data_IF_625943258556
#
_entry.id   IF_625943258556
#
_cell.length_a   1.000
_cell.length_b   1.000
_cell.length_c   1.000
_cell.angle_alpha   90.00
_cell.angle_beta   90.00
_cell.angle_gamma   90.00
#
_symmetry.space_group_name_H-M   'P 1'
#
loop_
_entity.id
_entity.type
_entity.pdbx_description
1 polymer ?
#
# COMPACT_ATOMS: atom_id res chain seq x y z
N UNK A 1 -7.97 13.25 12.48
CA UNK A 1 -6.18 13.77 12.09
C UNK A 1 -5.23 13.75 11.19
N UNK A 2 -4.16 14.27 11.14
CA UNK A 2 -3.55 14.74 10.05
C UNK A 2 -2.13 13.63 10.16
N UNK A 3 -1.52 13.73 8.72
CA UNK A 3 -0.57 12.84 8.42
C UNK A 3 0.66 13.00 9.10
N UNK A 4 1.66 12.49 9.39
CA UNK A 4 2.41 13.32 10.22
C UNK A 4 3.86 12.35 9.56
N UNK A 5 4.77 12.93 8.94
CA UNK A 5 6.04 11.78 8.35
C UNK A 5 6.87 11.82 9.20
N UNK A 6 6.70 12.18 10.78
CA UNK A 6 7.85 11.39 11.55
C UNK A 6 7.20 9.74 12.11
N UNK A 7 6.33 9.73 11.32
CA UNK A 7 5.92 7.89 11.37
C UNK A 7 6.71 7.04 11.06
N UNK A 8 7.71 7.51 9.46
CA UNK A 8 8.63 6.83 8.86
C UNK A 8 9.47 6.37 9.57
N UNK A 9 9.86 7.14 10.86
CA UNK A 9 11.31 7.39 12.02
C UNK A 9 10.84 6.39 13.17
N UNK A 10 9.23 6.21 13.27
CA UNK A 10 8.99 5.49 14.42
C UNK A 10 7.96 4.28 14.25
N UNK A 11 8.91 3.05 14.68
CA UNK A 11 8.38 1.63 14.83
C UNK A 11 7.91 0.91 15.38
N UNK A 12 6.73 1.83 16.37
CA UNK A 12 5.44 1.69 17.04
C UNK A 12 4.22 2.24 16.15
N UNK A 13 4.48 3.29 14.98
CA UNK A 13 3.76 3.62 14.67
C UNK A 13 3.48 3.23 12.73
N UNK A 14 3.39 1.77 12.76
CA UNK A 14 3.33 0.74 11.41
C UNK A 14 1.81 0.82 10.66
N UNK A 15 0.93 1.40 11.14
CA UNK A 15 -0.17 1.82 11.16
C UNK A 15 -0.94 2.67 11.56
N UNK A 16 -2.22 3.20 10.32
CA UNK A 16 -2.95 4.34 11.25
C UNK A 16 -4.42 4.07 10.07
N UNK A 17 -5.55 3.41 10.91
CA UNK A 17 -6.62 3.80 10.39
C UNK A 17 -7.12 2.26 9.53
N UNK A 18 -5.83 1.47 9.29
CA UNK A 18 -5.67 0.34 8.29
C UNK A 18 -6.53 -0.52 9.36
N UNK A 19 -7.63 -1.35 8.13
CA UNK A 19 -8.11 -2.27 8.77
C UNK A 19 -7.31 -3.84 9.31
N UNK A 20 -8.04 -4.15 10.25
CA UNK A 20 -7.22 -5.29 10.37
C UNK A 20 -7.39 -6.53 9.28
N UNK A 21 -6.29 -7.34 9.17
CA UNK A 21 -6.08 -8.46 8.34
C UNK A 21 -7.54 -9.51 8.31
N UNK A 22 -7.73 -10.03 7.80
CA UNK A 22 -9.13 -11.28 7.84
C UNK A 22 -8.74 -11.85 6.21
N UNK A 23 -9.70 -12.78 6.22
CA UNK A 23 -9.88 -13.78 4.99
C UNK A 23 -10.27 -13.21 3.53
N UNK A 24 -9.37 -13.04 3.12
CA UNK A 24 -9.75 -12.78 1.07
C UNK A 24 -10.62 -13.62 0.69
N UNK A 25 -12.11 -12.73 0.64
CA UNK A 25 -12.81 -13.07 0.28
C UNK A 25 -13.65 -11.95 -0.36
N UNK A 26 -14.51 -12.43 -1.69
CA UNK A 26 -15.16 -11.26 -1.91
C UNK A 26 -17.00 -11.58 -1.82
N UNK A 27 -17.80 -10.48 -1.50
CA UNK A 27 -19.09 -10.40 -1.65
C UNK A 27 -19.84 -10.26 -2.68
N UNK A 28 -20.80 -10.78 -2.68
CA UNK A 28 -21.43 -11.04 -3.97
C UNK A 28 -23.06 -10.41 -4.23
N UNK A 29 -23.82 -10.36 -4.82
CA UNK A 29 -25.14 -9.50 -4.91
C UNK A 29 -26.23 -10.75 -5.05
N UNK A 30 -25.89 -11.70 -5.60
CA UNK A 30 -26.59 -12.86 -5.67
C UNK A 30 -25.59 -14.07 -6.41
N UNK A 31 -25.74 -15.51 -6.54
CA UNK A 31 -25.37 -16.32 -6.69
C UNK A 31 -25.34 -16.27 -8.39
N UNK A 32 -25.87 -15.53 -9.12
CA UNK A 32 -25.55 -15.30 -10.94
C UNK A 32 -24.50 -14.11 -11.34
N UNK A 33 -24.12 -13.14 -10.19
CA UNK A 33 -23.26 -12.34 -10.20
C UNK A 33 -22.22 -13.45 -9.89
N UNK A 34 -21.66 -14.46 -8.95
CA UNK A 34 -20.80 -15.23 -8.46
C UNK A 34 -20.29 -15.60 -9.90
N UNK A 35 -21.05 -16.21 -10.50
CA UNK A 35 -20.71 -16.57 -11.96
C UNK A 35 -20.29 -15.90 -13.35
N UNK A 36 -20.29 -14.82 -13.01
CA UNK A 36 -19.83 -13.87 -13.84
C UNK A 36 -18.22 -13.03 -13.88
N UNK A 37 -17.76 -13.03 -14.52
CA UNK A 37 -16.45 -12.50 -14.62
C UNK A 37 -16.17 -10.77 -13.91
N UNK A 38 -17.01 -10.12 -13.95
CA UNK A 38 -16.84 -9.01 -13.37
C UNK A 38 -18.23 -8.87 -12.44
N UNK A 39 -17.96 -8.65 -10.91
CA UNK A 39 -17.82 -8.26 -9.82
C UNK A 39 -18.94 -6.75 -9.41
N UNK A 40 -20.00 -6.55 -9.78
CA UNK A 40 -20.40 -5.17 -9.40
C UNK A 40 -20.42 -4.71 -7.96
N UNK A 41 -19.58 -5.48 -6.99
CA UNK A 41 -19.56 -4.66 -5.58
C UNK A 41 -18.22 -4.35 -5.43
N UNK A 42 -17.14 -4.88 -6.78
CA UNK A 42 -15.86 -4.56 -7.25
C UNK A 42 -15.63 -3.38 -8.43
N UNK A 43 -14.73 -2.21 -7.67
CA UNK A 43 -14.37 -1.32 -9.14
C UNK A 43 -12.71 -0.95 -9.00
N UNK A 44 -12.10 -1.72 -10.17
CA UNK A 44 -10.77 -1.35 -9.82
C UNK A 44 -10.52 0.18 -10.46
N UNK A 45 -9.73 0.56 -9.52
CA UNK A 45 -9.02 1.87 -10.12
C UNK A 45 -6.96 1.60 -10.75
N UNK A 46 -7.26 0.74 -11.21
CA UNK A 46 -5.44 0.38 -12.15
C UNK A 46 -5.79 0.94 -13.53
N UNK A 47 -5.21 1.69 -13.72
CA UNK A 47 -4.76 2.36 -15.26
C UNK A 47 -3.86 3.66 -15.34
N UNK A 48 -3.67 4.39 -15.45
CA UNK A 48 -2.87 5.60 -15.64
C UNK A 48 -3.30 6.45 -14.51
N UNK A 49 -2.38 7.15 -13.31
CA UNK A 49 -2.67 8.07 -12.71
C UNK A 49 -1.41 9.02 -12.66
N UNK A 50 -1.88 10.12 -12.45
CA UNK A 50 -1.02 11.29 -12.11
C UNK A 50 -0.16 10.92 -10.86
N UNK A 51 1.12 11.44 -11.40
CA UNK A 51 2.90 11.40 -10.40
C UNK A 51 3.39 12.30 -10.60
N UNK A 52 3.92 12.39 -9.36
CA UNK A 52 5.46 13.28 -9.24
C UNK A 52 6.36 12.19 -8.68
N UNK A 53 7.55 12.22 -9.19
CA UNK A 53 8.78 11.94 -7.79
C UNK A 53 9.14 12.87 -7.71
N UNK A 54 10.05 13.07 -6.20
CA UNK A 54 10.67 13.41 -5.25
C UNK A 54 12.13 12.79 -4.69
N UNK A 55 13.23 12.83 -4.32
CA UNK A 55 14.60 12.32 -3.98
C UNK A 55 14.33 12.03 -2.61
N UNK A 56 13.66 12.72 -2.23
CA UNK A 56 13.59 12.83 -0.46
C UNK A 56 12.15 13.43 -0.02
N UNK A 57 11.88 12.83 0.85
CA UNK A 57 10.67 13.43 2.01
C UNK A 57 10.56 15.08 2.04
N UNK A 58 11.50 15.95 1.55
CA UNK A 58 11.79 17.69 1.76
C UNK A 58 10.92 17.91 0.38
N UNK A 59 11.64 17.45 -0.42
CA UNK A 59 11.53 17.88 -1.94
C UNK A 59 10.13 17.32 -2.40
N UNK A 60 9.53 16.78 -1.47
CA UNK A 60 7.95 16.55 -1.63
C UNK A 60 6.57 17.18 -2.55
N UNK A 61 5.95 17.38 -3.11
CA UNK A 61 4.58 18.37 -3.07
C UNK A 61 3.74 17.97 -1.85
N UNK A 62 4.03 19.20 -0.91
CA UNK A 62 3.43 19.17 0.22
C UNK A 62 1.81 18.82 0.24
N UNK A 63 0.90 19.40 -0.66
CA UNK A 63 -0.62 20.12 -0.48
C UNK A 63 -1.06 18.98 -1.99
N UNK A 64 -0.43 17.85 -2.56
CA UNK A 64 -0.84 17.61 -3.42
C UNK A 64 -1.83 16.82 -3.68
N UNK A 65 -2.63 16.40 -1.89
CA UNK A 65 -3.66 15.57 -1.70
C UNK A 65 -5.01 16.67 -1.69
N UNK A 66 -5.06 18.17 -1.80
CA UNK A 66 -6.02 18.88 -1.80
C UNK A 66 -6.68 18.78 -3.22
N UNK A 67 -7.84 18.84 -2.92
CA UNK A 67 -8.76 18.63 -4.00
C UNK A 67 -8.95 19.54 -5.49
N UNK A 68 -8.28 20.71 -4.85
CA UNK A 68 -8.17 22.06 -6.41
C UNK A 68 -6.82 22.25 -6.74
N UNK A 69 -5.64 21.01 -6.07
CA UNK A 69 -4.52 21.14 -6.40
C UNK A 69 -4.40 21.04 -8.13
N UNK A 70 -3.10 21.55 -8.40
CA UNK A 70 -3.31 21.67 -9.69
C UNK A 70 -2.00 20.64 -10.43
N UNK A 71 -2.50 19.25 -10.50
CA UNK A 71 -1.32 18.44 -11.19
C UNK A 71 -0.65 18.81 -12.32
N UNK A 72 -1.15 19.99 -13.41
CA UNK A 72 -0.84 20.24 -14.18
C UNK A 72 0.60 19.42 -14.76
N UNK A 73 1.69 19.91 -13.99
CA UNK A 73 2.85 19.51 -13.84
C UNK A 73 3.20 18.17 -13.36
N UNK A 74 2.47 17.50 -13.27
CA UNK A 74 2.69 15.96 -12.75
C UNK A 74 2.96 15.45 -14.22
N UNK A 75 3.95 13.90 -13.97
CA UNK A 75 3.80 12.45 -14.91
C UNK A 75 2.14 11.78 -15.69
N UNK A 76 2.55 11.00 -15.68
CA UNK A 76 1.58 9.88 -15.84
C UNK A 76 2.54 8.43 -15.35
N UNK A 77 1.82 7.72 -14.81
CA UNK A 77 2.58 6.45 -14.42
C UNK A 77 1.41 5.62 -14.56
N UNK A 78 1.38 4.19 -14.69
CA UNK A 78 0.46 3.05 -14.70
C UNK A 78 1.17 2.31 -13.74
N UNK A 79 -0.57 2.31 -12.88
CA UNK A 79 -0.52 1.28 -11.95
C UNK A 79 -1.68 -0.02 -12.01
N UNK A 80 -0.96 -0.90 -11.78
CA UNK A 80 0.31 -1.43 -10.96
C UNK A 80 1.66 -1.17 -12.12
N UNK A 81 2.81 -0.81 -11.20
CA UNK A 81 3.70 -0.63 -11.39
C UNK A 81 4.72 -0.69 -10.45
N UNK A 82 5.92 -0.56 -10.79
CA UNK A 82 7.37 0.40 -10.11
C UNK A 82 7.71 1.24 -10.69
N UNK A 83 8.09 2.38 -10.08
CA UNK A 83 8.60 3.63 -10.47
C UNK A 83 10.07 3.44 -10.92
N UNK A 84 10.57 2.51 -10.41
CA UNK A 84 11.99 2.67 -11.19
C UNK A 84 11.98 1.92 -12.68
N UNK A 85 10.91 1.07 -13.03
CA UNK A 85 10.73 0.55 -13.93
C UNK A 85 10.14 1.44 -15.32
N UNK A 86 10.00 2.45 -14.26
CA UNK A 86 8.70 3.74 -15.45
C UNK A 86 9.90 4.54 -15.58
N UNK A 87 11.29 4.56 -14.93
CA UNK A 87 12.07 5.50 -15.23
C UNK A 87 12.14 6.30 -14.23
N UNK A 88 12.12 6.53 -13.07
CA UNK A 88 12.26 8.17 -12.11
C UNK A 88 13.61 7.33 -10.87
N UNK A 89 13.64 6.01 -11.04
CA UNK A 89 14.69 5.80 -9.95
C UNK A 89 15.61 4.65 -10.46
N UNK A 90 16.64 4.32 -9.78
CA UNK A 90 17.45 3.33 -9.94
C UNK A 90 17.37 2.02 -9.31
N UNK A 91 17.01 0.44 -10.13
CA UNK A 91 17.07 -0.48 -9.62
C UNK A 91 18.51 -0.76 -8.95
N UNK A 92 17.86 -1.21 -7.50
CA UNK A 92 19.39 -1.75 -6.83
C UNK A 92 19.41 -3.19 -6.10
N UNK A 93 20.58 -3.65 -6.17
CA UNK A 93 20.98 -5.18 -5.80
C UNK A 93 21.33 -4.93 -4.35
N UNK A 94 20.57 -5.53 -3.14
CA UNK A 94 21.27 -5.22 -1.87
C UNK A 94 21.12 -6.23 -1.44
N UNK A 95 22.28 -7.16 -0.94
CA UNK A 95 22.18 -8.73 -0.16
C UNK A 95 22.96 -8.63 1.43
N UNK A 96 23.90 -7.72 1.73
CA UNK A 96 24.25 -7.61 3.21
C UNK A 96 24.39 -6.40 3.43
N UNK A 97 24.32 -5.31 3.01
CA UNK A 97 24.14 -3.40 3.26
C UNK A 97 22.69 -3.49 3.35
N UNK A 98 22.26 -2.67 3.96
CA UNK A 98 21.44 -2.03 4.07
C UNK A 98 21.18 -0.76 2.88
N UNK A 99 19.79 -0.56 2.55
CA UNK A 99 20.36 0.47 1.45
C UNK A 99 20.28 1.88 2.09
N UNK A 100 20.37 2.18 2.81
CA UNK A 100 21.29 3.53 3.44
C UNK A 100 22.73 3.70 4.13
N UNK A 101 23.06 2.25 4.23
CA UNK A 101 24.73 2.44 4.22
C UNK A 101 25.01 2.92 3.60
N UNK A 102 26.90 3.40 4.04
CA UNK A 102 27.23 4.31 2.70
C UNK A 102 26.24 5.30 2.54
N UNK A 103 25.19 5.68 2.70
CA UNK A 103 24.83 7.30 3.05
C UNK A 103 24.73 7.74 4.46
N UNK A 104 24.79 9.25 4.38
CA UNK A 104 25.02 10.20 5.76
C UNK A 104 24.01 9.61 6.87
N UNK A 105 23.83 8.55 6.65
CA UNK A 105 22.25 8.49 7.79
C UNK A 105 23.25 6.88 8.69
N UNK A 106 23.95 8.61 9.50
CA UNK A 106 24.00 8.01 11.14
C UNK A 106 23.63 8.24 12.36
N UNK A 107 22.33 7.56 12.22
CA UNK A 107 22.00 6.76 13.31
C UNK A 107 22.73 4.92 13.25
N UNK A 108 24.04 4.68 13.83
CA UNK A 108 23.74 4.01 14.50
C UNK A 108 23.04 2.93 14.77
N UNK A 109 22.10 2.05 13.60
CA UNK A 109 21.27 1.04 13.98
C UNK A 109 21.54 0.28 15.36
N UNK A 110 22.81 0.38 15.86
CA UNK A 110 23.20 -0.51 16.71
C UNK A 110 23.54 0.71 18.29
N UNK A 111 23.09 1.72 18.28
CA UNK A 111 23.60 2.86 19.43
C UNK A 111 21.84 2.51 20.07
N UNK A 112 21.70 1.36 21.34
CA UNK A 112 20.53 1.65 22.12
C UNK A 112 20.79 3.15 22.52
N UNK A 113 21.90 4.00 22.79
CA UNK A 113 21.64 5.41 23.70
C UNK A 113 21.16 5.83 22.60
N UNK A 114 19.96 6.33 23.55
CA UNK A 114 19.55 7.56 22.33
C UNK A 114 20.26 8.79 22.33
N UNK A 115 21.01 9.35 21.74
CA UNK A 115 22.21 10.62 21.75
C UNK A 115 21.23 12.01 21.90
N UNK A 116 20.00 11.97 21.72
CA UNK A 116 19.22 13.27 22.35
C UNK A 116 19.02 14.01 21.02
N UNK A 117 19.41 13.48 19.80
CA UNK A 117 19.21 14.15 18.15
C UNK A 117 17.80 13.60 18.06
N UNK A 118 16.95 13.78 17.84
CA UNK A 118 15.72 13.05 17.40
C UNK A 118 15.27 13.71 16.13
N UNK A 119 16.73 13.86 15.15
CA UNK A 119 16.98 13.85 13.68
C UNK A 119 16.31 12.74 12.71
N UNK A 120 15.14 13.11 12.48
CA UNK A 120 14.28 11.68 11.79
C UNK A 120 15.40 10.92 10.88
N UNK A 121 15.32 9.83 10.70
CA UNK A 121 16.21 8.81 9.75
C UNK A 121 16.05 9.02 8.49
N UNK A 122 14.71 8.42 8.18
CA UNK A 122 13.70 8.58 6.99
C UNK A 122 13.05 9.63 6.43
N UNK A 123 12.53 10.43 7.58
CA UNK A 123 11.89 11.56 7.28
C UNK A 123 12.19 12.75 6.85
N UNK A 124 13.29 12.88 7.55
CA UNK A 124 14.69 14.30 6.72
C UNK A 124 15.91 13.26 6.07
N UNK A 125 16.26 12.71 5.93
CA UNK A 125 16.78 11.97 4.64
C UNK A 125 16.93 12.37 3.51
N UNK A 126 18.48 13.14 3.18
CA UNK A 126 18.62 13.58 1.75
C UNK A 126 18.34 12.37 0.87
N UNK A 127 18.08 11.20 0.86
CA UNK A 127 17.58 9.95 0.12
C UNK A 127 16.82 9.54 0.52
N UNK A 128 15.30 9.41 0.38
CA UNK A 128 14.25 8.75 0.58
C UNK A 128 13.53 9.34 -0.33
N UNK A 129 13.38 8.64 -1.49
CA UNK A 129 12.38 8.35 -2.44
C UNK A 129 10.83 7.87 -2.38
N UNK A 130 10.29 9.29 -2.97
CA UNK A 130 9.26 9.35 -2.73
C UNK A 130 8.14 9.54 -3.83
N UNK A 131 7.00 8.36 -4.21
CA UNK A 131 6.26 8.87 -5.34
C UNK A 131 4.69 9.50 -4.91
N UNK A 132 4.23 10.32 -5.59
CA UNK A 132 3.16 11.23 -5.03
C UNK A 132 2.16 10.84 -6.24
N UNK A 133 1.15 10.09 -5.50
CA UNK A 133 0.08 9.73 -7.01
C UNK A 133 -1.57 10.35 -6.62
N UNK A 134 -2.29 10.54 -7.59
CA UNK A 134 -3.18 11.28 -7.65
C UNK A 134 -4.26 10.18 -8.81
N UNK A 135 -5.46 9.95 -8.29
CA UNK A 135 -6.47 9.37 -9.26
C UNK A 135 -8.00 9.92 -9.03
N UNK A 136 -8.56 10.15 -10.39
CA UNK A 136 -9.82 10.69 -10.30
C UNK A 136 -11.19 9.85 -10.72
N UNK A 137 -12.06 9.60 -9.99
CA UNK A 137 -12.72 8.70 -10.06
C UNK A 137 -13.79 9.15 -9.69
N UNK A 138 -14.72 8.44 -10.46
CA UNK A 138 -16.90 8.28 -10.40
C UNK A 138 -16.80 7.23 -9.31
N UNK A 139 -17.39 6.93 -8.26
CA UNK A 139 -18.27 5.54 -7.83
C UNK A 139 -19.34 5.02 -8.64
N UNK A 140 -18.91 3.83 -8.73
CA UNK A 140 -19.35 2.94 -9.72
C UNK A 140 -21.43 2.60 -9.10
N UNK A 141 -22.42 3.00 -10.29
CA UNK A 141 -23.42 2.91 -9.74
C UNK A 141 -23.88 1.74 -8.77
N UNK A 142 -23.82 0.47 -8.64
CA UNK A 142 -23.74 -0.16 -7.85
C UNK A 142 -23.03 -0.43 -6.39
N UNK A 143 -22.23 0.40 -6.23
CA UNK A 143 -21.53 0.19 -5.34
C UNK A 143 -22.20 1.98 -4.53
N UNK A 144 -22.85 2.66 -5.14
CA UNK A 144 -23.51 3.83 -4.16
C UNK A 144 -24.37 3.00 -2.90
N UNK A 145 -24.47 3.93 -2.00
CA UNK A 145 -24.90 3.83 -0.94
C UNK A 145 -24.59 3.03 0.12
N UNK A 146 -23.45 2.04 -0.26
CA UNK A 146 -22.99 1.00 0.68
C UNK A 146 -21.60 1.63 1.22
N UNK A 147 -21.16 0.79 2.16
CA UNK A 147 -19.49 0.89 3.16
C UNK A 147 -18.83 0.51 1.96
N UNK A 148 -17.80 1.19 1.93
CA UNK A 148 -16.28 1.25 0.63
C UNK A 148 -15.69 1.05 1.44
N UNK A 149 -14.96 0.23 1.01
CA UNK A 149 -13.10 0.22 1.25
C UNK A 149 -12.79 -0.56 0.22
N UNK A 150 -11.14 0.97 0.43
CA UNK A 150 -10.11 0.60 -0.61
C UNK A 150 -9.05 -0.55 -0.27
N UNK A 151 -8.47 -1.42 -1.23
CA UNK A 151 -7.52 -2.11 -0.74
C UNK A 151 -6.47 -2.13 -1.81
N UNK A 152 -5.44 -1.99 -1.61
CA UNK A 152 -3.86 -2.03 -2.11
C UNK A 152 -3.33 -3.39 -1.87
N UNK A 153 -3.64 -4.51 -2.76
CA UNK A 153 -3.44 -5.65 -2.64
C UNK A 153 -1.27 -5.75 -2.52
N UNK A 154 -1.05 -4.77 -2.27
CA UNK A 154 0.98 -4.28 -2.33
C UNK A 154 1.20 -2.76 -2.60
N UNK A 155 1.85 -2.70 -1.93
CA UNK A 155 2.41 -1.19 -2.46
C UNK A 155 3.74 -1.67 -2.01
N UNK A 156 4.82 -1.51 -3.16
CA UNK A 156 6.40 -2.13 -2.47
C UNK A 156 7.34 -1.97 -3.35
N UNK A 157 8.49 -2.94 -2.94
CA UNK A 157 9.57 -3.34 -3.89
C UNK A 157 9.26 -4.57 -4.57
N UNK A 158 9.22 -5.01 -5.64
CA UNK A 158 9.19 -6.34 -5.90
C UNK A 158 10.82 -7.27 -6.45
N UNK A 159 10.37 -8.59 -6.46
CA UNK A 159 11.10 -9.47 -7.20
C UNK A 159 10.46 -9.71 -8.30
N UNK A 160 10.99 -9.68 -9.69
CA UNK A 160 10.50 -10.47 -10.53
C UNK A 160 11.10 -11.46 -10.88
N UNK A 161 11.08 -12.69 -10.51
CA UNK A 161 11.93 -14.02 -10.72
C UNK A 161 10.82 -14.57 -11.84
N UNK A 162 11.29 -14.71 -13.07
CA UNK A 162 10.45 -15.41 -13.79
C UNK A 162 11.07 -16.86 -14.03
N UNK A 163 9.99 -17.47 -13.01
CA UNK A 163 9.89 -18.70 -13.12
C UNK A 163 8.39 -18.85 -12.98
N UNK A 164 7.60 -20.07 -13.80
CA UNK A 164 6.51 -19.94 -13.85
C UNK A 164 6.26 -21.26 -13.41
N UNK A 165 6.18 -21.17 -11.71
CA UNK A 165 5.98 -22.32 -10.66
C UNK A 165 5.22 -21.11 -9.57
N UNK A 166 4.47 -21.52 -9.04
CA UNK A 166 3.36 -20.80 -8.51
C UNK A 166 4.81 -19.47 -7.62
N UNK A 167 3.43 -18.55 -7.69
CA UNK A 167 3.34 -16.75 -6.38
C UNK A 167 4.08 -17.08 -5.36
N UNK A 168 5.75 -17.56 -5.09
CA UNK A 168 6.27 -17.13 -3.97
C UNK A 168 6.52 -15.61 -3.79
N UNK A 169 5.29 -14.82 -3.37
CA UNK A 169 5.45 -13.32 -3.28
C UNK A 169 6.77 -12.99 -1.96
N UNK A 170 8.09 -12.58 -2.36
CA UNK A 170 8.32 -12.37 -1.47
C UNK A 170 9.23 -10.57 -2.25
N UNK A 171 8.83 -9.94 -0.91
CA UNK A 171 9.01 -7.89 -0.73
C UNK A 171 9.75 -7.47 0.31
N UNK A 172 9.89 -6.43 0.03
CA UNK A 172 10.00 -5.97 1.19
C UNK A 172 9.87 -3.59 0.87
N UNK A 173 9.83 -2.86 2.10
CA UNK A 173 10.15 -1.64 2.12
C UNK A 173 9.09 -0.60 1.80
N UNK A 174 7.87 0.18 2.26
CA UNK A 174 7.79 0.94 1.77
C UNK A 174 6.51 1.67 3.46
N UNK A 175 6.02 2.79 2.77
CA UNK A 175 5.33 3.42 3.99
C UNK A 175 4.36 3.95 2.75
N UNK A 176 3.14 3.64 2.96
CA UNK A 176 2.10 4.64 2.56
C UNK A 176 1.25 5.05 2.97
N UNK A 177 1.07 6.36 2.62
CA UNK A 177 0.09 7.61 3.01
C UNK A 177 -1.27 7.78 2.39
N UNK A 178 -2.12 7.86 2.95
CA UNK A 178 -3.79 7.99 1.74
C UNK A 178 -4.62 8.94 2.20
N UNK A 179 -4.94 9.72 0.99
CA UNK A 179 -6.03 10.58 1.47
C UNK A 179 -7.06 10.68 0.65
N UNK A 180 -8.41 10.81 0.62
CA UNK A 180 -9.10 11.05 -0.11
C UNK A 180 -9.92 12.48 0.12
N UNK A 181 -9.94 12.96 -0.89
CA UNK A 181 -11.16 14.12 -0.89
C UNK A 181 -10.73 15.46 -0.22
N UNK A 182 -8.95 15.61 -0.07
CA UNK A 182 -8.26 16.43 0.80
C UNK A 182 -8.23 15.77 2.29
N UNK A 183 -9.06 14.98 2.83
CA UNK A 183 -8.68 14.54 4.01
C UNK A 183 -8.10 13.08 4.14
N UNK A 184 -6.91 12.87 5.08
CA UNK A 184 -6.45 12.01 5.96
C UNK A 184 -7.17 11.23 5.78
N UNK A 185 -6.59 9.79 4.91
CA UNK A 185 -7.27 8.48 5.05
C UNK A 185 -6.90 7.46 6.58
N UNK A 186 -5.02 7.69 5.62
CA UNK A 186 -4.80 6.30 7.07
C UNK A 186 -2.88 6.45 6.25
N UNK A 187 -2.31 5.34 6.52
CA UNK A 187 -1.27 5.30 7.22
C UNK A 187 -0.88 3.62 6.97
N UNK A 188 -0.02 2.72 6.15
CA UNK A 188 0.51 1.54 6.59
C UNK A 188 1.94 1.39 5.88
N UNK A 189 2.62 0.17 6.54
CA UNK A 189 4.29 0.18 6.34
C UNK A 189 3.96 -1.42 5.54
N UNK A 190 3.08 -2.12 5.74
CA UNK A 190 3.09 -3.36 5.20
C UNK A 190 3.06 -2.95 3.86
N UNK A 191 4.39 -4.09 3.13
CA UNK A 191 4.78 -3.86 2.18
C UNK A 191 3.85 -5.30 1.22
N UNK A 192 3.51 -6.01 1.94
CA UNK A 192 3.34 -7.99 1.18
C UNK A 192 1.81 -7.95 1.30
N UNK A 193 1.26 -8.14 2.68
CA UNK A 193 -0.17 -8.30 2.47
C UNK A 193 -0.96 -6.82 2.31
N UNK A 194 -2.17 -7.17 2.04
CA UNK A 194 -3.30 -6.23 1.10
C UNK A 194 -3.31 -4.62 2.80
N UNK A 195 -3.38 -3.88 1.90
CA UNK A 195 -3.93 -2.83 3.17
C UNK A 195 -5.06 -2.62 2.94
N UNK A 196 -5.51 -2.67 3.87
CA UNK A 196 -7.55 -1.85 3.60
C UNK A 196 -7.74 -0.78 4.27
N UNK A 197 -8.68 0.10 3.84
CA UNK A 197 -9.20 1.35 4.58
C UNK A 197 -10.27 1.24 4.64
N UNK A 198 -11.14 1.53 5.37
CA UNK A 198 -12.98 2.45 5.38
C UNK A 198 -12.77 3.50 4.52
N UNK A 199 -13.14 3.82 3.02
CA UNK A 199 -13.38 5.00 2.44
C UNK A 199 -14.55 5.78 2.94
N UNK A 200 -15.81 4.95 3.82
CA UNK A 200 -16.92 4.80 3.60
C UNK A 200 -17.01 6.77 3.90
N UNK A 201 -16.13 6.89 5.61
CA UNK A 201 -17.05 8.65 5.74
C UNK A 201 -16.10 9.80 4.98
N UNK A 202 -15.08 9.51 3.26
CA UNK A 202 -15.03 10.15 2.95
C UNK A 202 -15.47 10.24 1.53
N UNK A 203 -15.99 9.35 0.56
CA UNK A 203 -16.04 9.02 -0.20
C UNK A 203 -17.72 9.74 -1.07
N UNK A 204 -17.59 9.82 -2.07
CA UNK A 204 -18.52 11.07 -2.73
C UNK A 204 -19.48 9.46 -4.03
N UNK A 205 -20.29 10.14 -4.44
CA UNK A 205 -21.05 9.76 -5.90
C UNK A 205 -20.34 9.63 -6.91
N UNK A 206 -19.67 10.97 -6.84
CA UNK A 206 -18.57 11.31 -8.13
C UNK A 206 -17.75 12.25 -7.76
N UNK A 207 -16.31 12.68 -8.39
CA UNK A 207 -15.66 13.36 -8.00
C UNK A 207 -15.00 13.24 -7.57
N UNK A 208 -14.41 12.38 -6.85
CA UNK A 208 -13.31 11.81 -5.62
C UNK A 208 -11.78 11.83 -6.26
N UNK A 209 -10.93 12.73 -5.36
CA UNK A 209 -10.12 12.42 -5.49
C UNK A 209 -8.76 12.00 -4.50
N UNK A 210 -8.56 10.62 -5.03
CA UNK A 210 -7.15 10.06 -4.61
C UNK A 210 -5.74 10.21 -4.49
N UNK A 211 -5.49 10.76 -3.43
CA UNK A 211 -4.30 10.98 -3.37
C UNK A 211 -3.45 10.03 -2.61
N UNK A 212 -1.99 8.73 -3.16
CA UNK A 212 -0.94 8.34 -2.10
C UNK A 212 0.35 8.80 -2.55
N UNK A 213 0.84 8.48 -1.19
CA UNK A 213 1.93 8.91 -1.43
C UNK A 213 2.69 7.93 -0.66
N UNK A 214 3.78 7.16 -1.56
CA UNK A 214 4.78 5.91 -1.16
C UNK A 214 6.01 6.36 -1.19
N UNK A 215 6.80 6.02 0.18
CA UNK A 215 7.97 6.27 0.57
C UNK A 215 8.81 5.23 0.38
N UNK A 216 10.05 5.19 0.18
CA UNK A 216 10.66 3.72 -0.36
C UNK A 216 11.76 3.41 1.03
N UNK A 217 11.72 3.88 2.30
CA UNK A 217 11.89 3.80 3.33
C UNK A 217 11.34 3.90 4.26
N UNK A 218 10.81 3.36 5.51
CA UNK A 218 10.62 3.02 6.44
C UNK A 218 11.31 2.31 8.01
N UNK A 219 10.56 2.88 9.22
CA UNK A 219 11.21 1.42 10.08
C UNK A 219 10.92 0.05 9.57
N UNK A 220 9.70 -0.02 8.77
CA UNK A 220 9.46 -1.54 8.63
C UNK A 220 11.09 -1.67 7.62
N UNK A 221 11.66 -1.21 6.68
CA UNK A 221 13.35 -1.76 6.07
C UNK A 221 13.98 -2.14 7.31
N UNK A 222 13.86 -1.94 8.16
CA UNK A 222 14.99 -3.06 8.97
C UNK A 222 14.26 -4.30 9.34
N UNK A 223 13.21 -4.63 9.27
CA UNK A 223 12.75 -5.90 9.26
C UNK A 223 12.38 -6.87 8.38
N UNK A 224 11.75 -5.87 7.06
CA UNK A 224 11.63 -6.67 5.80
C UNK A 224 12.69 -6.22 4.70
N UNK A 225 13.83 -5.62 5.49
CA UNK A 225 14.81 -5.69 4.17
C UNK A 225 15.90 -7.04 4.09
N UNK A 226 15.94 -7.76 2.38
CA UNK A 226 16.27 -9.44 2.00
C UNK A 226 17.25 -8.77 1.40
N UNK A 227 17.58 -10.66 0.45
CA UNK A 227 18.71 -10.55 -0.39
C UNK A 227 17.63 -10.24 -1.61
N UNK A 228 17.33 -9.10 -2.06
CA UNK A 228 16.96 -8.80 -3.45
C UNK A 228 17.02 -7.50 -3.95
N UNK A 229 15.91 -6.94 -5.13
CA UNK A 229 16.07 -6.23 -5.57
C UNK A 229 15.33 -5.12 -5.42
N UNK A 230 15.34 -3.80 -4.98
CA UNK A 230 14.91 -2.91 -4.69
C UNK A 230 13.91 -2.34 -5.20
N UNK A 231 12.61 -2.29 -5.70
CA UNK A 231 11.65 -1.48 -6.43
C UNK A 231 10.56 -0.65 -5.45
N UNK A 232 10.02 0.14 -5.80
CA UNK A 232 9.07 1.17 -5.34
C UNK A 232 7.92 1.08 -6.34
N UNK A 233 6.52 1.66 -5.46
CA UNK A 233 5.89 1.50 -5.94
C UNK A 233 3.87 1.09 -5.89
N UNK A 234 3.20 1.56 -6.39
CA UNK A 234 1.29 0.80 -6.48
C UNK A 234 2.00 -0.54 -7.09
N UNK A 235 2.41 -1.79 -7.06
CA UNK A 235 2.95 -2.30 -8.10
C UNK A 235 1.66 -3.78 -8.25
N UNK A 236 1.08 -3.53 -6.93
CA UNK A 236 -0.37 -4.75 -7.56
C UNK A 236 -1.55 -4.19 -7.73
N UNK A 237 -3.18 -4.74 -7.80
CA UNK A 237 -4.30 -3.93 -7.94
C UNK A 237 -4.48 -2.76 -7.25
N UNK A 238 -5.45 -2.05 -7.31
CA UNK A 238 -5.73 -1.12 -6.35
C UNK A 238 -7.42 -0.92 -6.60
N UNK A 239 -8.30 -1.22 -5.75
CA UNK A 239 -9.46 -1.90 -5.98
C UNK A 239 -10.46 -1.53 -4.97
N UNK A 240 -11.48 -0.89 -5.32
CA UNK A 240 -12.18 -0.78 -4.42
C UNK A 240 -13.70 -1.51 -4.07
N UNK A 241 -14.14 -1.98 -2.59
CA UNK A 241 -14.86 -3.35 -2.59
C UNK A 241 -16.23 -2.38 -1.81
N UNK A 242 -17.23 -2.76 -2.28
CA UNK A 242 -18.28 -2.53 -1.48
C UNK A 242 -19.03 -3.55 -0.73
N UNK A 243 -18.94 -3.19 0.67
CA UNK A 243 -19.30 -4.37 2.22
C UNK A 243 -20.65 -4.18 2.12
N UNK A 244 -21.51 -5.17 2.50
CA UNK A 244 -23.14 -5.61 2.75
C UNK A 244 -22.87 -4.97 4.35
N UNK A 245 -24.01 -4.47 4.24
CA UNK A 245 -24.44 -4.03 5.88
C UNK A 245 -24.46 -5.07 6.67
N UNK A 246 -24.70 -6.65 6.43
CA UNK A 246 -24.52 -7.78 7.14
C UNK A 246 -23.72 -8.17 6.03
N UNK A 247 -22.53 -9.25 6.49
CA UNK A 247 -21.53 -9.73 6.31
C UNK A 247 -21.07 -10.76 7.05
N UNK A 248 -19.70 -11.67 7.00
CA UNK A 248 -19.08 -12.04 7.50
C UNK A 248 -17.39 -11.65 7.63
N UNK A 249 -16.73 -11.02 8.21
CA UNK A 249 -15.97 -9.83 8.32
C UNK A 249 -14.60 -11.04 7.75
N UNK A 250 -14.46 -12.10 8.80
CA UNK A 250 -13.20 -12.96 8.62
C UNK A 250 -13.86 -14.77 8.80
N UNK A 251 -13.26 -15.04 7.63
CA UNK A 251 -13.54 -16.71 8.24
C UNK A 251 -12.36 -17.50 8.32
N UNK A 252 -12.27 -18.34 9.14
CA UNK A 252 -10.76 -19.33 9.63
C UNK A 252 -11.32 -20.87 9.51
N UNK A 253 -10.89 -21.21 8.45
CA UNK A 253 -10.85 -22.59 7.78
C UNK A 253 -9.88 -23.38 8.75
N UNK A 254 -10.34 -24.43 9.36
CA UNK A 254 -9.01 -25.33 10.15
C UNK A 254 -8.96 -26.71 10.02
N UNK A 255 -9.07 -27.63 9.01
CA UNK A 255 -9.29 -28.52 8.40
C UNK A 255 -8.01 -29.75 9.39
N UNK A 256 -8.55 -30.89 9.59
CA UNK A 256 -8.00 -31.83 10.42
C UNK A 256 -7.50 -33.26 9.45
N UNK A 257 -6.48 -33.83 9.22
CA UNK A 257 -6.80 -35.23 8.90
C UNK A 257 -6.78 -35.98 9.39
N UNK A 258 -7.79 -37.35 9.53
CA UNK A 258 -7.66 -38.16 10.32
C UNK A 258 -6.54 -39.52 10.42
N UNK A 259 -6.68 -40.11 11.28
CA UNK A 259 -5.80 -40.74 11.52
C UNK A 259 -5.43 -41.84 10.13
N UNK A 260 -6.48 -42.54 9.64
CA UNK A 260 -7.03 -42.83 8.55
C UNK A 260 -6.12 -42.01 7.13
N UNK A 261 -5.32 -40.81 7.18
CA UNK A 261 -5.52 -40.46 6.18
C UNK A 261 -6.04 -40.27 4.85
N UNK A 262 -7.52 -40.57 4.93
CA UNK A 262 -8.88 -40.76 4.14
C UNK A 262 -9.48 -39.91 4.60
N UNK A 263 -10.39 -39.84 5.42
CA UNK A 263 -11.18 -38.71 6.28
C UNK A 263 -10.88 -38.01 6.99
N UNK A 264 -11.39 -36.53 6.69
CA UNK A 264 -11.02 -35.33 7.69
C UNK A 264 -12.48 -34.51 8.41
N UNK A 265 -11.90 -33.45 9.26
CA UNK A 265 -12.86 -32.71 9.89
C UNK A 265 -12.15 -31.38 8.80
N UNK A 266 -13.31 -30.39 8.74
CA UNK A 266 -13.64 -28.85 9.10
C UNK A 266 -14.33 -28.16 9.96
N UNK A 267 -13.54 -27.22 10.55
CA UNK A 267 -13.81 -26.37 11.79
C UNK A 267 -13.90 -25.38 11.02
N UNK A 268 -14.83 -24.82 10.55
CA UNK A 268 -15.12 -22.86 10.65
C UNK A 268 -15.72 -22.21 11.67
#
# INVERSE_FOLDING_TARGET
MNADMKWLDNPEVFRVNQLDAHSDHCYYMDYADMEKSENPLMQSLNGQWEFAFSKNVMDRPENFYEENFDASSFDKIMVPGHIELAGYDKIRYINTMYPWEGKEYHRGAYSMESTGDEAGMFSEAEYNPVGSYIKRFDLSEQMREKKIRICFEGVEEAMCLVFKLRKIEIGVEEAMYLWLNGQFVGYAEDSFTPSEFDLTPFIREKGNVLAVQVHKMSTAAFLEDQDFFRFFGIFRNVTLKAVPEVHLEDVWFQPTLNKDNISGRLLI
#
